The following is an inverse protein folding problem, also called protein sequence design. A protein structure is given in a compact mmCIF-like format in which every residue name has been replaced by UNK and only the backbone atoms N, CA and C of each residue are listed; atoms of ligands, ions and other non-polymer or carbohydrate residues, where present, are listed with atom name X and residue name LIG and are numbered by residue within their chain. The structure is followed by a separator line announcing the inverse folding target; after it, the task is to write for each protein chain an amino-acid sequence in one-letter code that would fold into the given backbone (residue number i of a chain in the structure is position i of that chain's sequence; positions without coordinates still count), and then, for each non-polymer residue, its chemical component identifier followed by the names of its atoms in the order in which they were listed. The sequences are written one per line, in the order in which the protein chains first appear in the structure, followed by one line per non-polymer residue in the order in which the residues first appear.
data_IF_858797226668
#
_entry.id   IF_858797226668
#
_cell.length_a   1.000
_cell.length_b   1.000
_cell.length_c   1.000
_cell.angle_alpha   90.00
_cell.angle_beta   90.00
_cell.angle_gamma   90.00
#
_symmetry.space_group_name_H-M   'P 1'
#
loop_
_entity.id
_entity.type
_entity.pdbx_description
1 polymer ?
#
# COMPACT_ATOMS: atom_id res chain seq x y z
N UNK A 1 -12.59 -1.91 -9.52
CA UNK A 1 -12.52 -2.81 -10.64
C UNK A 1 -10.64 -3.36 -9.75
N UNK A 2 -10.96 -4.52 -9.32
CA UNK A 2 -9.55 -5.46 -9.07
C UNK A 2 -8.86 -6.01 -9.61
N UNK A 3 -7.46 -6.36 -9.42
CA UNK A 3 -6.34 -6.65 -10.31
C UNK A 3 -7.34 -8.34 -10.34
N UNK A 4 -6.81 -8.87 -12.01
CA UNK A 4 -7.02 -10.06 -12.00
C UNK A 4 -8.05 -10.51 -11.22
N UNK A 5 -9.09 -10.31 -11.46
CA UNK A 5 -10.51 -10.51 -10.90
C UNK A 5 -10.90 -10.71 -9.52
N UNK A 6 -9.60 -10.08 -8.69
CA UNK A 6 -9.76 -10.68 -6.97
C UNK A 6 -9.35 -12.26 -6.90
N UNK A 7 -8.68 -12.97 -7.26
CA UNK A 7 -7.96 -14.28 -7.51
C UNK A 7 -7.30 -14.53 -6.41
N UNK A 8 -7.03 -15.10 -4.96
CA UNK A 8 -6.75 -15.27 -3.95
C UNK A 8 -5.15 -15.39 -4.25
N UNK A 9 -4.43 -16.14 -5.44
CA UNK A 9 -2.97 -16.44 -5.68
C UNK A 9 -2.81 -14.71 -5.89
N UNK A 10 -3.24 -13.55 -5.91
CA UNK A 10 -2.60 -12.18 -5.75
C UNK A 10 -1.88 -11.77 -4.46
N UNK A 11 -2.69 -12.46 -4.12
CA UNK A 11 -2.19 -11.79 -2.40
C UNK A 11 -0.82 -12.37 -1.84
N UNK A 12 0.10 -11.38 -1.68
CA UNK A 12 1.48 -11.73 -1.19
C UNK A 12 1.83 -12.46 0.42
N UNK A 13 2.81 -13.56 0.39
CA UNK A 13 3.09 -13.82 1.80
C UNK A 13 2.79 -12.59 2.96
N UNK A 14 2.30 -13.29 3.89
CA UNK A 14 2.11 -12.55 4.79
C UNK A 14 0.87 -11.25 4.85
N UNK A 15 0.20 -11.45 3.75
CA UNK A 15 -1.00 -10.41 3.48
C UNK A 15 -0.54 -9.26 3.75
N UNK A 16 0.39 -8.33 3.02
CA UNK A 16 0.75 -7.01 2.73
C UNK A 16 0.24 -6.58 1.21
N UNK A 17 -0.47 -6.04 1.50
CA UNK A 17 -0.83 -5.65 -0.25
C UNK A 17 -1.47 -4.51 0.52
N UNK A 18 -1.95 -3.49 -0.76
CA UNK A 18 -3.24 -1.81 -1.23
C UNK A 18 -3.47 -2.58 -2.12
N UNK A 19 -5.17 -1.20 -1.73
CA UNK A 19 -5.16 -1.18 -3.03
C UNK A 19 -5.13 0.46 -3.25
N UNK A 20 -5.53 1.03 -4.39
CA UNK A 20 -4.87 2.44 -4.88
C UNK A 20 -5.95 3.21 -5.06
N UNK A 21 -5.83 4.09 -4.76
CA UNK A 21 -6.92 5.47 -5.21
C UNK A 21 -6.30 5.79 -6.94
N UNK A 22 -7.69 6.51 -7.37
CA UNK A 22 -7.64 6.78 -8.85
C UNK A 22 -6.38 7.19 -9.56
N UNK A 23 -5.45 8.77 -8.25
CA UNK A 23 -4.24 9.10 -8.90
C UNK A 23 -3.14 7.99 -8.84
N UNK A 24 -2.70 6.79 -8.13
CA UNK A 24 -2.21 5.82 -8.51
C UNK A 24 -2.71 4.76 -9.57
N UNK A 25 -4.06 4.53 -9.60
CA UNK A 25 -4.06 3.30 -10.12
C UNK A 25 -3.94 3.13 -12.03
N UNK A 26 -3.76 4.19 -12.61
CA UNK A 26 -3.19 4.23 -13.85
C UNK A 26 -3.41 3.09 -14.97
N UNK A 27 -5.16 3.13 -14.67
CA UNK A 27 -5.56 2.59 -15.83
C UNK A 27 -5.58 0.60 -15.52
N UNK A 28 -5.25 0.23 -14.43
CA UNK A 28 -4.90 -0.72 -14.10
C UNK A 28 -3.29 -1.50 -14.31
N UNK A 29 -2.44 -0.48 -14.91
CA UNK A 29 -1.14 -0.60 -15.00
C UNK A 29 -0.55 -0.27 -13.49
N UNK A 30 -1.11 -0.02 -12.58
CA UNK A 30 -0.63 -0.37 -11.09
C UNK A 30 -0.70 -1.88 -10.71
N UNK A 31 -1.57 -2.48 -11.21
CA UNK A 31 -1.38 -4.33 -10.56
C UNK A 31 -0.01 -4.64 -10.80
N UNK A 32 0.28 -5.20 -9.61
CA UNK A 32 1.43 -5.73 -9.19
C UNK A 32 2.85 -4.96 -8.58
N UNK A 33 2.50 -3.82 -8.83
CA UNK A 33 3.38 -2.88 -8.71
C UNK A 33 4.14 -3.35 -7.38
N UNK A 34 5.01 -2.98 -6.67
CA UNK A 34 5.82 -2.82 -4.99
C UNK A 34 6.26 -1.64 -4.62
N UNK A 35 5.86 -1.23 -3.64
CA UNK A 35 5.96 0.13 -2.81
C UNK A 35 6.94 -0.37 -1.50
N UNK A 36 7.77 0.35 -1.16
CA UNK A 36 8.17 0.25 0.18
C UNK A 36 8.40 1.14 0.79
N UNK A 37 6.97 0.59 1.88
CA UNK A 37 6.53 2.64 2.61
C UNK A 37 7.33 2.37 4.02
N UNK A 38 7.55 3.56 4.36
CA UNK A 38 7.30 4.15 6.06
C UNK A 38 6.70 5.22 6.15
N UNK A 39 6.43 4.68 7.81
CA UNK A 39 5.17 5.48 8.60
C UNK A 39 6.37 6.55 9.25
N UNK A 40 5.72 8.19 8.59
CA UNK A 40 6.63 8.94 8.72
C UNK A 40 6.09 10.01 10.33
N UNK A 41 4.16 10.25 9.97
CA UNK A 41 3.76 10.91 11.36
C UNK A 41 2.65 10.46 11.57
N UNK A 42 1.61 10.72 12.54
CA UNK A 42 0.23 10.66 12.75
C UNK A 42 -0.18 11.17 14.04
N UNK A 43 -1.37 11.34 14.01
CA UNK A 43 -2.20 11.60 15.48
C UNK A 43 -1.56 10.63 16.37
N UNK A 44 -1.35 10.95 17.87
CA UNK A 44 -0.89 9.96 19.14
C UNK A 44 0.22 9.16 18.58
N UNK A 45 1.19 9.62 17.40
CA UNK A 45 2.67 8.54 17.32
C UNK A 45 2.28 7.56 17.13
N UNK A 46 1.73 7.17 16.10
CA UNK A 46 1.10 6.13 15.96
C UNK A 46 2.48 5.23 14.97
N UNK A 47 3.35 5.59 14.45
CA UNK A 47 4.34 4.76 13.64
C UNK A 47 5.18 4.17 14.59
N UNK A 48 5.55 2.58 13.87
CA UNK A 48 6.47 1.72 14.22
C UNK A 48 7.32 2.44 13.46
N UNK A 49 8.79 2.36 14.19
CA UNK A 49 10.81 2.48 13.02
C UNK A 49 10.00 1.24 11.60
N UNK A 50 10.68 1.24 11.04
CA UNK A 50 11.03 0.53 9.71
C UNK A 50 9.88 0.62 8.71
N UNK A 51 10.31 -0.52 7.83
CA UNK A 51 10.00 -0.41 6.61
C UNK A 51 8.98 -1.73 6.00
N UNK A 52 8.36 -1.56 4.99
CA UNK A 52 7.26 -2.58 4.55
C UNK A 52 7.24 -2.89 2.99
N UNK A 53 7.47 -3.75 2.63
CA UNK A 53 6.98 -4.38 0.95
C UNK A 53 5.63 -4.38 0.69
N UNK A 54 4.89 -3.86 0.26
CA UNK A 54 3.60 -3.91 -0.49
C UNK A 54 3.13 -4.02 -1.97
N UNK A 55 2.01 -4.97 -2.21
CA UNK A 55 1.59 -5.70 -3.29
C UNK A 55 0.57 -4.50 -3.70
N UNK A 56 0.56 -4.05 -4.62
CA UNK A 56 -0.95 -3.58 -5.56
C UNK A 56 -2.06 -4.39 -5.95
N UNK A 57 -2.90 -4.67 -4.95
CA UNK A 57 -4.12 -6.02 -5.92
C UNK A 57 -5.20 -5.56 -5.72
N UNK A 58 -5.92 -3.84 -5.99
CA UNK A 58 -7.04 -3.99 -6.20
C UNK A 58 -7.03 -1.84 -6.17
N UNK A 59 -7.91 -1.70 -6.90
CA UNK A 59 -8.88 -0.50 -6.88
C UNK A 59 -9.41 0.32 -5.79
N UNK A 60 -8.93 1.48 -5.11
CA UNK A 60 -9.59 1.64 -4.03
C UNK A 60 -11.41 1.70 -4.25
N UNK A 61 -12.77 0.72 -3.84
CA UNK A 61 -13.91 0.18 -4.08
C UNK A 61 -14.48 1.69 -3.54
N UNK A 62 -14.21 2.44 -2.81
CA UNK A 62 -14.71 3.56 -2.37
C UNK A 62 -14.76 5.11 -3.28
N UNK A 63 -15.42 5.77 -3.50
CA UNK A 63 -15.81 7.12 -4.28
C UNK A 63 -16.02 8.16 -3.70
N UNK A 64 -15.59 9.05 -3.28
CA UNK A 64 -14.12 9.25 -3.65
C UNK A 64 -13.49 8.48 -2.51
N UNK A 65 -11.97 7.99 -2.79
CA UNK A 65 -11.51 7.29 -1.94
C UNK A 65 -10.82 7.61 -1.43
N UNK A 66 -10.61 7.35 -0.04
CA UNK A 66 -10.64 7.92 2.16
C UNK A 66 -9.30 8.13 1.73
N UNK A 67 -8.35 7.82 1.14
CA UNK A 67 -6.67 7.70 1.20
C UNK A 67 -6.68 7.41 -0.49
N UNK A 68 -4.77 7.64 -0.75
CA UNK A 68 -4.53 7.34 -1.67
C UNK A 68 -3.89 5.67 -1.72
N UNK A 69 -3.56 5.25 -0.69
CA UNK A 69 -3.53 3.94 -0.29
C UNK A 69 -4.63 3.49 0.45
N UNK A 70 -4.87 2.28 0.63
CA UNK A 70 -5.54 0.98 1.55
C UNK A 70 -4.97 0.20 1.82
N UNK A 71 -4.33 -0.27 2.72
CA UNK A 71 -4.11 -0.84 3.41
C UNK A 71 -4.38 -2.56 3.70
N UNK A 72 -3.53 -3.47 3.53
CA UNK A 72 -4.18 -5.20 4.37
C UNK A 72 -4.11 -4.53 5.74
N UNK A 73 -5.07 -5.13 6.99
CA UNK A 73 -4.52 -5.04 7.90
C UNK A 73 -3.44 -5.78 8.93
N UNK A 74 -2.27 -6.38 8.01
CA UNK A 74 -1.11 -6.98 8.18
C UNK A 74 -0.24 -5.50 7.77
N UNK A 75 -0.36 -5.15 7.28
CA UNK A 75 0.63 -4.01 6.39
C UNK A 75 0.22 -2.92 6.98
N UNK A 76 -0.64 -2.39 7.70
CA UNK A 76 -1.04 -1.32 8.34
C UNK A 76 -0.09 -1.90 9.61
N UNK A 77 -0.78 -2.79 10.27
CA UNK A 77 -0.33 -3.20 11.99
C UNK A 77 1.44 -3.53 11.81
N UNK A 78 2.25 -3.77 10.46
CA UNK A 78 3.45 -3.85 10.54
C UNK A 78 3.57 -2.33 10.31
N UNK A 79 3.67 -1.23 10.30
CA UNK A 79 3.97 0.01 10.44
C UNK A 79 3.34 1.30 11.48
N UNK A 80 2.10 0.43 12.06
CA UNK A 80 1.25 0.98 12.97
C UNK A 80 1.52 0.28 14.30
N UNK A 81 1.46 1.38 15.53
CA UNK A 81 0.56 0.62 16.63
C UNK A 81 -0.67 0.81 17.00
N UNK A 82 -1.58 1.60 16.60
CA UNK A 82 -3.02 2.21 16.25
C UNK A 82 -3.43 1.95 14.88
N UNK A 83 -4.59 1.24 15.29
CA UNK A 83 -5.10 0.07 13.89
C UNK A 83 -6.11 1.21 12.90
N UNK A 84 -6.76 2.40 14.09
CA UNK A 84 -7.54 3.13 13.48
C UNK A 84 -6.78 4.79 13.14
N UNK A 85 -5.45 4.79 13.40
CA UNK A 85 -4.60 5.70 12.63
C UNK A 85 -4.72 6.29 11.43
N UNK A 86 -5.43 7.54 11.27
CA UNK A 86 -4.79 8.13 10.18
C UNK A 86 -2.98 8.54 10.05
N UNK A 87 -2.47 8.29 8.75
CA UNK A 87 -0.98 8.11 8.75
C UNK A 87 -0.60 8.52 7.75
N UNK A 88 0.16 9.35 7.99
CA UNK A 88 1.27 9.86 6.49
C UNK A 88 2.57 8.98 6.31
N UNK A 89 2.72 8.38 5.20
CA UNK A 89 3.77 7.45 4.90
C UNK A 89 4.79 8.46 3.28
N UNK A 90 5.90 7.98 3.31
CA UNK A 90 6.34 8.21 2.30
C UNK A 90 6.63 6.74 1.82
N UNK A 91 6.52 6.99 0.51
CA UNK A 91 6.68 5.47 -0.54
C UNK A 91 7.58 5.68 -1.59
N UNK A 92 8.30 4.05 -2.24
CA UNK A 92 8.99 4.40 -3.08
C UNK A 92 8.61 2.90 -3.92
N UNK A 93 8.62 3.11 -5.26
CA UNK A 93 7.94 2.20 -5.97
C UNK A 93 9.58 1.06 -6.51
N UNK A 94 9.14 -0.47 -6.44
CA UNK A 94 10.17 -1.08 -6.15
C UNK A 94 10.16 -1.75 -7.72
N UNK A 95 11.20 -1.07 -8.43
CA UNK A 95 11.25 -2.13 -10.20
C UNK A 95 12.05 -2.54 -10.00
N UNK A 96 12.04 -4.37 -10.57
CA UNK A 96 12.81 -5.50 -10.79
C UNK A 96 13.04 -5.22 -12.01
N UNK A 97 14.23 -4.76 -12.40
CA UNK A 97 14.75 -5.43 -13.18
C UNK A 97 15.56 -6.84 -13.77
N UNK A 98 15.52 -7.48 -14.81
CA UNK A 98 16.32 -8.79 -14.76
C UNK A 98 17.05 -9.42 -14.49
N UNK A 99 17.78 -7.85 -14.01
CA UNK A 99 19.20 -8.45 -13.60
C UNK A 99 19.31 -8.09 -11.58
N UNK A 100 19.02 -8.65 -11.17
CA UNK A 100 18.98 -8.67 -9.42
C UNK A 100 18.56 -7.48 -8.53
N UNK A 101 18.71 -6.39 -9.39
CA UNK A 101 18.61 -5.37 -9.06
C UNK A 101 17.13 -4.49 -8.59
N UNK A 102 16.85 -4.21 -7.52
CA UNK A 102 15.80 -3.64 -7.45
C UNK A 102 16.42 -2.19 -7.25
N UNK A 103 15.68 -1.23 -8.40
CA UNK A 103 15.44 -0.39 -8.54
C UNK A 103 14.52 0.30 -7.71
N UNK A 104 14.67 1.50 -7.09
CA UNK A 104 13.99 2.62 -6.15
C UNK A 104 13.31 3.27 -6.99
N UNK A 105 12.22 3.77 -7.20
CA UNK A 105 12.27 4.71 -7.87
C UNK A 105 11.10 5.94 -6.75
N UNK A 106 12.24 6.92 -6.60
CA UNK A 106 11.71 7.56 -5.46
C UNK A 106 10.00 8.78 -5.65
N UNK A 107 9.36 8.31 -5.14
CA UNK A 107 8.02 9.27 -5.01
C UNK A 107 7.64 9.83 -3.95
N UNK A 108 8.14 11.39 -4.16
CA UNK A 108 8.08 11.88 -2.39
C UNK A 108 6.93 12.80 -2.37
N UNK A 109 6.14 11.93 -2.46
CA UNK A 109 4.81 12.65 -1.97
C UNK A 109 3.97 11.59 -0.65
N UNK A 110 3.63 12.69 0.56
CA UNK A 110 3.18 12.05 1.58
C UNK A 110 1.71 12.10 1.21
N UNK A 111 1.52 10.43 1.96
CA UNK A 111 0.37 10.02 1.89
C UNK A 111 -0.54 9.90 2.99
N UNK A 112 -1.83 10.13 2.58
CA UNK A 112 -2.85 9.28 4.08
C UNK A 112 -2.81 7.84 3.31
N UNK A 113 -3.05 7.26 4.44
CA UNK A 113 -3.26 5.78 4.28
C UNK A 113 -4.00 5.50 5.60
N UNK A 114 -5.10 4.60 4.94
CA UNK A 114 -6.48 3.66 5.79
C UNK A 114 -6.50 2.23 5.65
N UNK A 115 -6.69 1.71 6.08
CA UNK A 115 -7.23 0.22 6.18
C UNK A 115 -8.13 -0.44 5.69
N UNK A 116 -7.57 -1.29 4.88
CA UNK A 116 -9.28 -2.36 4.04
C UNK A 116 -9.39 -3.23 5.54
N UNK A 117 -10.82 -2.70 4.86
CA UNK A 117 -11.91 -3.45 5.92
C UNK A 117 -12.18 -4.94 5.57
N UNK A 118 -11.13 -5.44 4.45
CA UNK A 118 -12.51 -6.56 3.22
C UNK A 118 -11.54 -7.63 4.46
N UNK A 119 -12.55 -8.03 5.17
CA UNK A 119 -12.77 -9.52 5.65
C UNK A 119 -12.54 -10.44 5.06
N UNK A 120 -12.04 -11.30 4.70
CA UNK A 120 -12.11 -12.30 3.93
C UNK A 120 -12.63 -13.26 5.20
#
# INVERSE_FOLDING_TARGET
MGCNGNQQEQFPPGNLFVAVSEGLWDNGAACGRRYRLRCLSGNNKPCKDGTIDVKVVDYCPQSPCPSTLLMSSNAFAAISHSPKAKINVEYIQLVHTDDEHTIHRVINEMLTIQYLWRSH
#
